data_IF_022156482152
#
_entry.id   IF_022156482152
#
_cell.length_a   1.000
_cell.length_b   1.000
_cell.length_c   1.000
_cell.angle_alpha   90.00
_cell.angle_beta   90.00
_cell.angle_gamma   90.00
#
_symmetry.space_group_name_H-M   'P 1'
#
loop_
_entity.id
_entity.type
_entity.pdbx_description
1 polymer ?
#
# COMPACT_ATOMS: atom_id res chain seq x y z
N UNK A 1 -30.02 3.94 32.24
CA UNK A 1 -28.90 3.95 31.50
C UNK A 1 -29.51 3.67 30.03
N UNK A 2 -29.30 4.25 29.18
CA UNK A 2 -29.57 4.29 28.03
C UNK A 2 -28.73 3.13 27.08
N UNK A 3 -29.02 2.33 26.16
CA UNK A 3 -28.79 1.63 25.44
C UNK A 3 -27.78 1.75 24.43
N UNK A 4 -26.95 1.95 24.12
CA UNK A 4 -26.62 2.06 22.65
C UNK A 4 -27.26 0.90 21.83
N UNK A 5 -28.09 1.51 20.84
CA UNK A 5 -28.84 0.39 19.82
C UNK A 5 -27.45 0.76 18.57
N UNK A 6 -26.41 0.16 18.46
CA UNK A 6 -25.96 -0.22 16.89
C UNK A 6 -27.03 -0.49 16.44
N UNK A 7 -26.79 0.27 15.23
CA UNK A 7 -27.90 0.33 14.04
C UNK A 7 -26.93 -0.76 12.79
N UNK A 8 -27.10 -1.72 12.70
CA UNK A 8 -25.75 -2.55 11.79
C UNK A 8 -26.00 -1.99 10.50
N UNK A 9 -24.71 -1.07 10.33
CA UNK A 9 -24.46 -0.38 8.72
C UNK A 9 -24.75 -1.32 8.17
N UNK A 10 -25.70 -0.04 7.11
CA UNK A 10 -25.74 -0.50 5.80
C UNK A 10 -24.33 -1.04 5.28
N UNK A 11 -23.90 -2.79 4.78
CA UNK A 11 -23.32 -3.46 4.62
C UNK A 11 -22.69 -2.64 2.83
N UNK A 12 -22.17 -1.89 2.67
CA UNK A 12 -21.68 -1.32 1.70
C UNK A 12 -21.72 -2.62 0.43
N UNK A 13 -21.84 -2.92 -0.86
CA UNK A 13 -21.39 -3.94 -1.77
C UNK A 13 -20.32 -4.03 -1.72
N UNK A 14 -19.33 -3.17 -1.37
CA UNK A 14 -17.78 -3.24 -1.43
C UNK A 14 -17.42 -4.00 -0.02
N UNK A 15 -18.03 -4.29 1.19
CA UNK A 15 -17.52 -4.71 2.34
C UNK A 15 -18.12 -6.49 2.12
N UNK A 16 -19.00 -6.20 1.06
CA UNK A 16 -19.57 -8.05 1.28
C UNK A 16 -18.72 -8.63 0.37
N UNK A 17 -17.76 -7.84 -0.83
CA UNK A 17 -16.73 -8.33 -1.95
C UNK A 17 -15.49 -8.64 -1.20
N UNK A 18 -15.29 -7.57 -0.25
CA UNK A 18 -13.46 -7.62 0.52
C UNK A 18 -13.95 -9.00 1.57
N UNK A 19 -15.22 -9.50 2.02
CA UNK A 19 -15.47 -10.31 3.28
C UNK A 19 -15.46 -11.80 2.74
N UNK A 20 -16.01 -11.94 0.91
CA UNK A 20 -15.51 -13.03 0.37
C UNK A 20 -14.56 -13.50 0.08
N UNK A 21 -13.57 -12.52 -0.62
CA UNK A 21 -12.37 -12.40 -1.31
C UNK A 21 -11.31 -12.50 0.33
N UNK A 22 -11.34 -12.70 1.27
CA UNK A 22 -10.99 -12.55 2.66
C UNK A 22 -11.04 -13.97 2.80
N UNK A 23 -12.31 -14.27 2.80
CA UNK A 23 -12.91 -15.97 2.76
C UNK A 23 -11.85 -17.04 2.33
N UNK A 24 -11.97 -16.16 0.93
CA UNK A 24 -11.52 -17.24 -0.32
C UNK A 24 -10.19 -17.25 -0.09
N UNK A 25 -9.16 -16.27 0.01
CA UNK A 25 -7.91 -16.54 0.54
C UNK A 25 -7.53 -17.05 1.54
N UNK A 26 -8.17 -17.15 2.62
CA UNK A 26 -7.92 -17.80 3.98
C UNK A 26 -7.62 -19.04 3.60
N UNK A 27 -8.64 -19.91 2.71
CA UNK A 27 -8.58 -21.12 2.25
C UNK A 27 -7.09 -21.49 1.81
N UNK A 28 -6.37 -20.96 0.96
CA UNK A 28 -5.16 -21.01 0.79
C UNK A 28 -3.86 -21.28 1.22
N UNK A 29 -3.81 -22.62 1.10
CA UNK A 29 -2.23 -22.98 1.78
C UNK A 29 -0.98 -22.12 1.67
N UNK A 30 -0.70 -22.29 3.13
CA UNK A 30 0.79 -21.22 3.32
C UNK A 30 2.05 -22.11 3.02
N UNK A 31 3.03 -21.71 1.85
CA UNK A 31 4.30 -22.42 1.61
C UNK A 31 5.52 -22.25 2.03
N UNK A 32 6.26 -23.18 2.20
CA UNK A 32 7.49 -22.57 2.97
C UNK A 32 8.34 -22.24 2.08
N UNK A 33 9.74 -22.09 2.75
CA UNK A 33 10.49 -21.19 1.81
C UNK A 33 11.52 -22.44 0.61
N UNK A 34 11.58 -23.65 1.51
CA UNK A 34 11.66 -24.64 0.10
C UNK A 34 10.96 -24.36 -1.54
N UNK A 35 9.62 -24.89 -0.88
CA UNK A 35 8.29 -24.80 -2.29
C UNK A 35 8.33 -23.27 -2.39
N UNK A 36 8.50 -22.30 -2.03
CA UNK A 36 8.91 -20.92 -2.90
C UNK A 36 9.84 -20.87 -3.42
N UNK A 37 11.37 -21.35 -3.43
CA UNK A 37 12.23 -21.72 -4.59
C UNK A 37 11.99 -22.51 -5.44
N UNK A 38 11.30 -23.63 -5.38
CA UNK A 38 11.23 -24.27 -6.26
C UNK A 38 9.85 -23.53 -7.18
N UNK A 39 8.82 -23.14 -7.06
CA UNK A 39 7.98 -22.13 -7.81
C UNK A 39 8.81 -21.23 -8.37
N UNK A 40 9.95 -20.25 -7.71
CA UNK A 40 10.42 -19.28 -8.72
C UNK A 40 10.96 -20.14 -9.62
N UNK A 41 11.67 -21.40 -9.39
CA UNK A 41 12.67 -21.75 -10.60
C UNK A 41 11.76 -22.32 -11.90
N UNK A 42 10.40 -22.92 -11.46
CA UNK A 42 9.25 -22.93 -12.19
C UNK A 42 8.87 -21.65 -13.39
N UNK A 43 8.45 -20.79 -12.66
CA UNK A 43 8.09 -19.23 -12.71
C UNK A 43 9.06 -18.67 -14.07
N UNK A 44 10.59 -19.16 -13.47
CA UNK A 44 11.91 -18.49 -14.80
C UNK A 44 11.44 -19.71 -15.99
N UNK A 45 11.02 -20.87 -16.38
CA UNK A 45 10.81 -21.59 -17.27
C UNK A 45 9.34 -21.75 -18.03
N UNK A 46 9.00 -20.40 -17.20
CA UNK A 46 7.63 -19.70 -17.84
C UNK A 46 6.45 -20.65 -17.04
N UNK A 47 6.77 -21.37 -16.13
CA UNK A 47 5.02 -21.85 -15.37
C UNK A 47 4.01 -21.01 -14.88
N UNK A 48 2.85 -21.17 -15.54
CA UNK A 48 2.08 -20.39 -15.08
C UNK A 48 1.19 -20.59 -14.06
N UNK A 49 1.57 -22.16 -13.74
CA UNK A 49 0.76 -22.92 -12.71
C UNK A 49 1.45 -22.32 -11.22
N UNK A 50 2.92 -22.35 -11.84
CA UNK A 50 3.84 -22.15 -10.14
C UNK A 50 3.38 -20.68 -9.98
N UNK A 51 3.53 -19.86 -10.96
CA UNK A 51 3.21 -18.37 -10.83
C UNK A 51 1.28 -18.03 -10.13
N UNK A 52 0.70 -18.85 -10.17
CA UNK A 52 -0.75 -18.99 -9.55
C UNK A 52 -0.46 -19.09 -8.13
N UNK A 53 0.26 -20.33 -8.04
CA UNK A 53 0.60 -21.05 -6.47
C UNK A 53 1.30 -19.62 -5.58
N UNK A 54 2.30 -19.58 -6.45
CA UNK A 54 2.90 -18.67 -5.36
C UNK A 54 2.11 -17.22 -4.96
N UNK A 55 1.57 -17.06 -5.97
CA UNK A 55 0.60 -15.75 -5.64
C UNK A 55 -0.15 -15.43 -5.06
N UNK A 56 -0.85 -16.63 -5.23
CA UNK A 56 -2.13 -17.08 -4.02
C UNK A 56 -1.79 -17.16 -2.64
N UNK A 57 -0.56 -18.01 -2.33
CA UNK A 57 -0.20 -18.26 -1.07
C UNK A 57 0.05 -17.07 -0.97
N UNK A 58 0.70 -16.22 -0.93
CA UNK A 58 0.92 -14.80 -0.57
C UNK A 58 -0.28 -13.31 -0.31
N UNK A 59 -1.17 -13.23 -1.22
CA UNK A 59 -2.18 -12.35 -0.86
C UNK A 59 -2.79 -11.98 0.48
N UNK A 60 -2.57 -12.66 1.09
CA UNK A 60 -3.06 -12.41 2.70
C UNK A 60 -2.49 -11.45 2.98
N UNK A 61 -1.04 -11.53 2.31
CA UNK A 61 0.02 -10.63 2.77
C UNK A 61 -0.09 -9.41 1.93
N UNK A 62 -0.19 -9.16 0.99
CA UNK A 62 -0.67 -8.01 0.03
C UNK A 62 -1.81 -7.35 0.78
N UNK A 63 -2.66 -7.71 1.41
CA UNK A 63 -4.11 -7.25 2.29
C UNK A 63 -3.68 -6.52 3.50
N UNK A 64 -2.86 -7.15 4.13
CA UNK A 64 -1.91 -6.55 5.03
C UNK A 64 -0.77 -5.26 5.01
N UNK A 65 -0.28 -5.01 3.73
CA UNK A 65 0.18 -3.91 3.45
C UNK A 65 -1.02 -2.90 2.67
N UNK A 66 -1.84 -3.12 1.88
CA UNK A 66 -2.76 -2.26 1.45
C UNK A 66 -3.76 -1.59 2.42
N UNK A 67 -4.09 -2.37 3.62
CA UNK A 67 -4.48 -1.79 5.00
C UNK A 67 -4.02 -0.41 5.49
N UNK A 68 -2.22 -0.42 5.14
CA UNK A 68 -1.56 1.04 5.69
C UNK A 68 -1.81 1.92 4.92
N UNK A 69 -2.75 2.14 3.75
CA UNK A 69 -2.93 2.79 2.78
C UNK A 69 -4.00 3.36 2.62
N UNK A 70 -4.91 2.71 3.34
CA UNK A 70 -6.45 3.12 3.84
C UNK A 70 -6.67 4.53 3.91
N UNK A 71 -7.61 5.15 3.06
CA UNK A 71 -8.33 6.64 3.70
C UNK A 71 -7.43 7.53 2.63
N UNK A 72 -6.69 7.15 1.84
CA UNK A 72 -5.41 8.21 0.79
C UNK A 72 -6.30 8.44 -0.35
N UNK A 73 -7.70 8.12 -0.66
CA UNK A 73 -7.91 8.35 -1.40
C UNK A 73 -8.68 7.28 -2.95
N UNK A 74 -7.97 6.47 -1.96
CA UNK A 74 -8.75 4.72 -3.01
C UNK A 74 -9.77 4.10 -1.96
N UNK A 75 -10.23 2.99 -2.52
CA UNK A 75 -11.13 1.95 -2.02
C UNK A 75 -9.78 1.21 -1.63
N UNK A 76 -10.22 0.24 -0.36
CA UNK A 76 -9.16 -1.47 0.10
C UNK A 76 -9.33 -2.30 -1.13
N UNK A 77 -10.64 -2.50 -1.79
CA UNK A 77 -10.70 -3.03 -3.30
C UNK A 77 -9.61 -2.88 -4.00
N UNK A 78 -9.88 -1.58 -4.45
CA UNK A 78 -8.82 -1.16 -5.48
C UNK A 78 -7.25 -1.20 -5.22
N UNK A 79 -6.89 -0.80 -4.08
CA UNK A 79 -5.48 -1.04 -3.15
C UNK A 79 -5.16 -2.17 -3.22
N UNK A 80 -5.77 -3.05 -2.73
CA UNK A 80 -5.58 -5.10 -2.84
C UNK A 80 -5.52 -5.45 -4.60
N UNK A 81 -6.30 -4.87 -5.03
CA UNK A 81 -6.02 -4.92 -6.79
C UNK A 81 -4.54 -4.34 -7.21
N UNK A 82 -4.34 -3.19 -6.98
CA UNK A 82 -2.99 -2.98 -7.43
C UNK A 82 -1.68 -3.30 -6.59
N UNK A 83 -1.98 -3.80 -5.13
CA UNK A 83 -1.14 -4.69 -4.58
C UNK A 83 -0.76 -6.19 -4.97
N UNK A 84 -2.15 -6.48 -6.05
CA UNK A 84 -1.99 -7.90 -6.31
C UNK A 84 -0.95 -7.82 -7.72
N UNK A 85 -1.07 -7.15 -8.80
CA UNK A 85 -0.62 -6.62 -9.54
C UNK A 85 0.86 -6.50 -9.19
N UNK A 86 1.43 -5.49 -8.08
CA UNK A 86 2.63 -5.53 -7.80
C UNK A 86 3.39 -6.70 -7.44
N UNK A 87 2.17 -7.80 -6.48
CA UNK A 87 3.01 -9.28 -5.90
C UNK A 87 3.37 -9.81 -7.34
N UNK A 88 2.31 -9.95 -8.28
CA UNK A 88 2.51 -10.80 -9.78
C UNK A 88 3.96 -10.17 -10.65
N UNK A 89 3.92 -8.73 -10.39
CA UNK A 89 5.24 -8.33 -10.90
C UNK A 89 6.50 -8.92 -9.86
N UNK A 90 6.44 -9.02 -8.70
CA UNK A 90 7.66 -9.57 -7.82
C UNK A 90 7.87 -10.80 -7.97
N UNK A 91 6.76 -11.78 -8.34
CA UNK A 91 6.72 -13.30 -8.70
C UNK A 91 7.32 -13.45 -9.89
N UNK A 92 7.61 -12.94 -10.99
CA UNK A 92 7.91 -12.87 -11.97
C UNK A 92 9.63 -12.65 -12.20
N UNK A 93 9.97 -11.48 -11.17
CA UNK A 93 11.39 -10.89 -11.52
C UNK A 93 12.10 -11.81 -9.85
N UNK A 94 10.82 -12.76 -9.20
CA UNK A 94 12.03 -13.19 -8.00
C UNK A 94 13.42 -13.90 -8.26
N UNK A 95 14.69 -13.94 -7.53
CA UNK A 95 15.71 -14.48 -7.88
C UNK A 95 15.77 -15.37 -6.50
N UNK A 96 15.46 -16.34 -6.25
CA UNK A 96 15.69 -17.25 -5.16
C UNK A 96 17.27 -17.46 -4.84
N UNK A 97 18.08 -17.55 -5.61
CA UNK A 97 19.76 -17.73 -5.53
C UNK A 97 20.34 -16.90 -4.34
N UNK A 98 19.71 -15.49 -4.48
CA UNK A 98 19.98 -14.37 -3.33
C UNK A 98 20.01 -15.34 -1.71
N UNK A 99 18.86 -16.09 -1.47
CA UNK A 99 18.63 -16.72 -0.10
C UNK A 99 17.72 -15.96 0.50
N UNK A 100 17.02 -14.93 0.08
CA UNK A 100 16.17 -13.95 1.22
C UNK A 100 14.43 -14.67 0.58
N UNK A 101 13.89 -14.42 1.92
CA UNK A 101 12.19 -14.84 1.70
C UNK A 101 11.64 -14.30 0.20
N UNK A 102 10.71 -14.65 -0.06
CA UNK A 102 10.31 -14.39 -0.94
C UNK A 102 9.20 -12.73 -0.70
N UNK A 103 8.75 -12.67 0.35
CA UNK A 103 8.00 -11.62 1.09
C UNK A 103 8.96 -10.19 1.11
N UNK A 104 9.74 -10.70 1.48
CA UNK A 104 11.07 -9.77 1.74
C UNK A 104 11.27 -9.11 0.35
N UNK A 105 11.28 -9.22 -0.40
CA UNK A 105 11.15 -8.86 -1.59
C UNK A 105 10.08 -8.11 -2.55
N UNK A 106 8.87 -8.98 -2.39
CA UNK A 106 7.45 -8.47 -3.27
C UNK A 106 7.21 -7.19 -2.05
N UNK A 107 7.00 -6.81 -0.72
CA UNK A 107 6.82 -5.93 -0.12
C UNK A 107 7.19 -4.69 -1.14
N UNK A 108 8.37 -4.54 -1.59
CA UNK A 108 8.64 -2.97 -2.34
C UNK A 108 7.75 -3.23 -3.69
N UNK A 109 7.68 -4.46 -4.13
CA UNK A 109 6.94 -4.07 -5.58
C UNK A 109 5.30 -3.53 -5.12
N UNK A 110 4.72 -4.67 -4.19
CA UNK A 110 3.35 -4.58 -3.95
C UNK A 110 3.08 -2.66 -3.07
N UNK A 111 3.82 -2.23 -2.60
CA UNK A 111 3.89 -0.65 -2.35
C UNK A 111 4.38 0.04 -3.21
N UNK A 112 4.97 0.05 -4.06
CA UNK A 112 5.55 0.40 -5.37
C UNK A 112 3.89 0.52 -5.82
N UNK A 113 3.53 -0.18 -6.38
CA UNK A 113 2.70 -0.37 -7.29
C UNK A 113 1.43 0.25 -6.75
N UNK A 114 1.20 0.18 -5.02
CA UNK A 114 -0.07 0.85 -4.61
C UNK A 114 0.13 2.53 -4.29
N UNK A 115 1.57 2.67 -4.61
CA UNK A 115 1.99 4.27 -4.01
C UNK A 115 1.37 4.92 -5.46
N UNK A 116 1.66 4.14 -7.08
CA UNK A 116 1.58 4.23 -7.72
C UNK A 116 0.31 4.84 -8.40
N UNK A 117 -0.49 4.04 -8.18
CA UNK A 117 -2.09 3.66 -8.12
C UNK A 117 -2.70 5.20 -7.17
N UNK A 118 -2.30 5.01 -5.96
CA UNK A 118 -2.67 6.61 -5.36
C UNK A 118 -2.45 7.69 -6.21
N UNK A 119 -0.83 7.52 -6.56
CA UNK A 119 -0.52 8.96 -7.64
C UNK A 119 -1.56 9.04 -8.59
N UNK A 120 -1.73 8.20 -9.03
CA UNK A 120 -2.62 8.23 -10.72
C UNK A 120 -3.69 8.19 -10.75
N UNK A 121 -5.07 7.58 -9.50
CA UNK A 121 -6.37 7.38 -9.29
C UNK A 121 -6.62 8.26 -7.92
N UNK A 122 -5.81 8.42 -6.87
CA UNK A 122 -6.34 8.58 -6.10
C UNK A 122 -6.89 10.09 -5.61
N UNK A 123 -6.59 11.10 -6.41
CA UNK A 123 -7.32 12.17 -6.64
C UNK A 123 -7.61 12.66 -8.18
N UNK A 124 -9.16 13.58 -7.51
CA UNK A 124 -9.36 14.41 -8.84
C UNK A 124 -8.81 15.09 -9.51
N UNK A 125 -7.77 15.44 -9.26
CA UNK A 125 -6.43 16.66 -9.93
C UNK A 125 -5.52 15.39 -9.73
N UNK A 126 -4.36 14.93 -11.16
CA UNK A 126 -3.52 14.01 -11.35
C UNK A 126 -2.35 14.73 -10.42
N UNK A 127 -1.50 14.47 -9.52
CA UNK A 127 -0.58 15.23 -9.13
C UNK A 127 0.80 13.80 -9.22
N UNK A 128 1.96 14.60 -9.09
CA UNK A 128 3.15 14.11 -9.85
C UNK A 128 3.94 13.49 -8.65
N UNK A 129 4.12 11.72 -8.70
CA UNK A 129 4.81 11.05 -7.66
C UNK A 129 5.42 11.47 -6.87
N UNK A 130 5.96 12.35 -7.26
CA UNK A 130 7.22 13.14 -6.58
C UNK A 130 7.00 13.97 -5.32
N UNK A 131 5.56 14.48 -5.90
CA UNK A 131 5.15 15.58 -4.70
C UNK A 131 3.99 14.60 -3.63
N UNK A 132 3.57 13.26 -4.08
CA UNK A 132 2.65 12.61 -3.34
C UNK A 132 3.67 12.26 -2.22
N UNK A 133 5.10 11.90 -2.88
CA UNK A 133 5.94 11.39 -2.12
C UNK A 133 6.26 12.78 -0.40
N UNK A 134 6.61 13.41 -0.90
CA UNK A 134 7.15 15.07 -0.58
C UNK A 134 5.74 15.20 0.42
N UNK A 135 4.69 14.85 0.57
CA UNK A 135 3.43 15.01 1.23
C UNK A 135 3.53 13.85 2.29
N UNK A 136 3.83 12.85 1.72
CA UNK A 136 3.74 11.50 2.51
C UNK A 136 4.82 11.68 4.38
N UNK A 137 6.05 12.36 3.25
CA UNK A 137 7.21 12.86 4.00
C UNK A 137 6.72 13.83 5.24
N UNK A 138 6.01 15.10 4.63
CA UNK A 138 5.55 16.18 5.71
C UNK A 138 4.70 15.64 6.93
N UNK A 139 3.56 14.91 6.36
CA UNK A 139 2.91 14.12 7.22
C UNK A 139 3.43 13.55 8.30
N UNK A 140 4.55 12.65 7.84
CA UNK A 140 4.85 11.93 9.37
C UNK A 140 6.13 12.96 10.12
N UNK A 141 6.91 13.76 9.33
CA UNK A 141 7.41 14.73 10.25
C UNK A 141 6.48 15.40 10.62
N UNK A 142 5.33 16.10 10.73
CA UNK A 142 4.26 16.69 11.27
C UNK A 142 4.03 15.90 12.40
N UNK A 143 3.46 14.63 12.29
CA UNK A 143 3.18 13.60 13.48
C UNK A 143 4.27 13.52 14.46
N UNK A 144 5.55 13.29 14.00
CA UNK A 144 6.63 12.75 14.67
C UNK A 144 6.65 14.68 15.39
N UNK A 145 7.14 15.26 14.99
CA UNK A 145 7.64 16.92 15.43
C UNK A 145 6.34 17.19 16.48
N UNK A 146 4.80 17.15 16.44
CA UNK A 146 3.99 17.34 17.43
C UNK A 146 3.94 16.33 18.28
N UNK A 147 4.64 15.14 18.25
CA UNK A 147 4.05 14.07 19.58
C UNK A 147 5.54 14.58 20.39
N UNK A 148 6.88 15.09 19.79
CA UNK A 148 8.12 15.38 20.42
C UNK A 148 7.81 16.24 21.15
N UNK A 149 7.25 17.66 20.31
CA UNK A 149 7.54 19.01 20.92
C UNK A 149 6.28 19.39 21.18
N UNK A 150 4.96 19.06 21.26
CA UNK A 150 3.88 19.41 21.97
C UNK A 150 3.64 20.63 20.98
N UNK A 151 3.97 20.91 19.85
CA UNK A 151 3.03 22.30 19.25
C UNK A 151 3.64 21.95 17.27
N UNK A 152 3.01 22.76 16.71
CA UNK A 152 3.02 22.66 15.14
C UNK A 152 4.64 23.29 14.69
N UNK A 153 5.11 22.57 13.83
CA UNK A 153 6.41 22.71 13.24
C UNK A 153 6.27 23.65 12.07
N UNK A 154 7.38 25.11 11.96
CA UNK A 154 7.39 25.68 11.14
C UNK A 154 8.02 25.62 10.27
N UNK A 155 7.43 26.27 8.83
CA UNK A 155 7.75 26.29 7.36
C UNK A 155 9.59 25.37 7.03
N UNK A 156 10.26 26.19 8.18
CA UNK A 156 11.94 26.18 7.92
C UNK A 156 12.25 25.18 8.59
N UNK A 157 11.62 24.13 9.70
CA UNK A 157 11.71 23.46 10.70
C UNK A 157 11.37 21.86 9.79
N UNK A 158 10.55 22.19 9.14
CA UNK A 158 9.73 21.10 7.87
C UNK A 158 10.68 21.37 7.14
N UNK A 159 11.39 22.28 6.55
CA UNK A 159 12.13 21.98 5.33
C UNK A 159 13.37 21.46 5.73
N UNK A 160 14.03 22.06 6.71
CA UNK A 160 15.05 21.66 7.26
C UNK A 160 15.10 19.99 7.78
N UNK A 161 13.94 19.42 8.63
CA UNK A 161 13.82 17.93 8.69
C UNK A 161 13.57 17.17 7.87
N UNK A 162 13.22 18.07 5.97
CA UNK A 162 12.84 16.81 4.87
C UNK A 162 13.94 16.63 4.49
N UNK A 163 15.16 18.02 4.45
CA UNK A 163 16.09 18.27 3.47
C UNK A 163 15.28 18.87 2.13
N UNK A 164 14.54 19.48 2.07
CA UNK A 164 13.80 20.09 0.64
C UNK A 164 13.52 21.92 1.09
N UNK A 165 14.11 22.25 -0.01
CA UNK A 165 13.81 23.75 0.14
C UNK A 165 12.33 24.19 0.37
N UNK A 166 11.97 25.31 0.96
CA UNK A 166 10.81 26.02 1.92
C UNK A 166 9.80 25.99 0.83
N UNK A 167 10.35 26.68 -0.61
CA UNK A 167 9.45 27.16 -1.51
C UNK A 167 8.82 25.77 -2.41
N UNK A 168 9.94 24.46 -2.28
CA UNK A 168 8.90 23.56 -2.96
C UNK A 168 7.85 22.88 -1.71
N UNK A 169 7.93 22.90 -0.51
CA UNK A 169 7.24 22.77 0.34
C UNK A 169 5.67 23.35 0.31
N UNK A 170 5.92 24.52 0.63
CA UNK A 170 4.86 25.51 0.25
C UNK A 170 4.21 25.14 -1.09
N UNK A 171 4.91 25.10 -2.23
CA UNK A 171 3.92 24.69 -3.29
C UNK A 171 3.29 23.29 -3.03
N UNK A 172 4.24 22.14 -2.48
CA UNK A 172 3.24 20.77 -2.09
C UNK A 172 2.51 20.98 -1.60
N UNK A 173 1.86 21.47 -0.45
CA UNK A 173 1.02 21.70 1.15
C UNK A 173 0.02 22.34 -0.06
N UNK A 174 0.15 23.20 -1.17
CA UNK A 174 -0.67 24.22 -1.41
C UNK A 174 -1.29 23.10 -2.62
N UNK A 175 -1.01 22.39 -3.43
CA UNK A 175 -1.19 21.57 -4.39
C UNK A 175 -2.03 20.78 -3.00
N UNK A 176 -2.05 20.50 -2.28
CA UNK A 176 -2.37 18.97 -1.53
C UNK A 176 -4.15 19.57 -1.15
N UNK A 177 -4.35 20.74 -1.49
CA UNK A 177 -5.42 20.88 -0.37
C UNK A 177 -6.48 20.72 -1.44
N UNK A 178 -7.83 19.65 -0.75
CA UNK A 178 -8.72 18.84 -1.53
C UNK A 178 -9.72 20.14 -2.16
N UNK A 179 -9.85 20.35 -3.79
CA UNK A 179 -10.33 20.79 -4.34
C UNK A 179 -12.15 20.39 -4.17
N UNK A 180 -12.37 21.46 -2.99
CA UNK A 180 -13.89 21.37 -2.43
C UNK A 180 -14.83 21.71 -4.37
N UNK A 181 -15.65 20.73 -4.74
CA UNK A 181 -16.48 21.09 -5.60
C UNK A 181 -17.77 21.72 -5.36
#
# INVERSE_FOLDING_TARGET
MRQIKIVPSITNRESASIEKYLTDINKEERIDSEEEARLAQRIREGDQAALEKLTKANLRFVVSVAKQYQGQGLSLNDLINEGNVGLITAAQKFDETRGFKFISYAVWWIRQAILQALAEDGRLVRLPLSRIITLSQINTFLQEFMQEHERRPTLEEIAEGIGQPPERITDTMASASKHLS
#
